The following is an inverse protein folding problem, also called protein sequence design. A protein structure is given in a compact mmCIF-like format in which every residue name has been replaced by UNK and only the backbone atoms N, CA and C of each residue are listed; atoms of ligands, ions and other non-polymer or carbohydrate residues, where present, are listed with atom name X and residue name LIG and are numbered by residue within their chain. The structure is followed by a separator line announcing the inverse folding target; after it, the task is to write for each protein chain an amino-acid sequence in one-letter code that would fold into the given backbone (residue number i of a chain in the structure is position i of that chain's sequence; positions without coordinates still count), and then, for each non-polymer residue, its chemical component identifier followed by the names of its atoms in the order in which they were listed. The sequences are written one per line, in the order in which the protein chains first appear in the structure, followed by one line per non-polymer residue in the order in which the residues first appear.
data_IF_762761813549
#
_entry.id   IF_762761813549
#
_cell.length_a   1.000
_cell.length_b   1.000
_cell.length_c   1.000
_cell.angle_alpha   90.00
_cell.angle_beta   90.00
_cell.angle_gamma   90.00
#
_symmetry.space_group_name_H-M   'P 1'
#
loop_
_entity.id
_entity.type
_entity.pdbx_description
1 polymer ?
#
# COMPACT_ATOMS: atom_id res chain seq x y z
N UNK A 1 11.44 7.32 8.25
CA UNK A 1 9.88 6.81 8.01
C UNK A 1 8.98 6.26 8.33
N UNK A 2 9.01 5.09 7.49
CA UNK A 2 7.96 4.04 7.44
C UNK A 2 7.06 3.10 8.84
N UNK A 3 8.17 3.38 9.88
CA UNK A 3 7.66 2.55 11.26
C UNK A 3 7.23 4.24 12.04
N UNK A 4 7.03 5.59 11.55
CA UNK A 4 6.30 6.58 11.52
C UNK A 4 4.88 6.39 11.34
N UNK A 5 5.02 6.03 10.26
CA UNK A 5 3.40 5.21 9.37
C UNK A 5 2.85 4.56 10.03
N UNK A 6 3.43 3.67 10.61
CA UNK A 6 2.71 2.32 10.99
C UNK A 6 2.29 2.65 12.56
N UNK A 7 3.41 3.57 12.80
CA UNK A 7 2.52 4.14 14.25
C UNK A 7 1.24 5.00 14.57
N UNK A 8 1.09 5.71 13.08
CA UNK A 8 0.27 6.78 13.07
C UNK A 8 -1.21 5.92 12.47
N UNK A 9 -0.97 4.82 11.79
CA UNK A 9 -2.10 3.94 11.20
C UNK A 9 -2.63 3.12 12.81
N UNK A 10 -1.82 2.65 13.49
CA UNK A 10 -1.78 2.07 15.11
C UNK A 10 -2.79 3.08 16.03
N UNK A 11 -2.65 4.33 16.06
CA UNK A 11 -2.85 5.49 17.31
C UNK A 11 -4.10 5.55 16.07
N UNK A 12 -4.53 5.79 14.81
CA UNK A 12 -5.66 5.61 14.06
C UNK A 12 -6.95 4.94 14.54
N UNK A 13 -5.82 3.58 14.14
CA UNK A 13 -6.99 2.41 14.60
C UNK A 13 -7.66 2.26 15.93
N UNK A 14 -6.77 2.88 17.00
CA UNK A 14 -7.15 2.61 18.43
C UNK A 14 -7.90 4.18 18.76
N UNK A 15 -8.64 5.25 17.83
CA UNK A 15 -8.91 6.24 18.15
C UNK A 15 -7.80 7.24 18.92
N UNK A 16 -6.71 6.88 19.15
CA UNK A 16 -5.92 7.46 20.00
C UNK A 16 -4.80 8.97 19.61
N UNK A 17 -5.43 9.08 18.47
CA UNK A 17 -4.51 10.51 17.84
C UNK A 17 -4.08 11.33 18.88
N UNK A 18 -5.03 11.49 19.64
CA UNK A 18 -5.11 12.49 20.42
C UNK A 18 -4.22 12.28 21.62
N UNK A 19 -3.82 11.56 21.64
CA UNK A 19 -2.48 11.44 23.07
C UNK A 19 -1.11 11.70 22.72
N UNK A 20 -1.23 12.20 21.35
CA UNK A 20 0.02 12.92 20.53
C UNK A 20 -0.26 14.48 21.29
N UNK A 21 -1.19 15.11 21.28
CA UNK A 21 -1.36 16.10 22.23
C UNK A 21 -1.19 16.08 23.88
N UNK A 22 -0.87 14.75 24.39
CA UNK A 22 -0.84 15.01 25.94
C UNK A 22 0.47 15.37 26.42
N UNK A 23 1.11 14.90 25.25
CA UNK A 23 2.91 14.99 26.51
C UNK A 23 3.69 16.70 26.23
N UNK A 24 2.59 17.16 25.30
CA UNK A 24 3.25 18.94 24.96
C UNK A 24 4.16 19.56 24.23
N UNK A 25 4.45 18.22 23.19
CA UNK A 25 5.80 17.85 22.62
C UNK A 25 5.26 18.58 21.55
N UNK A 26 4.09 19.30 20.74
CA UNK A 26 3.54 19.57 19.42
C UNK A 26 2.63 18.99 18.47
N UNK A 27 2.68 17.45 19.65
CA UNK A 27 1.45 17.20 18.89
C UNK A 27 1.57 16.20 18.00
N UNK A 28 0.57 16.42 17.20
CA UNK A 28 0.31 15.87 15.39
C UNK A 28 0.95 16.26 14.71
N UNK A 29 1.16 17.82 15.13
CA UNK A 29 2.03 18.84 13.80
C UNK A 29 3.35 18.61 14.10
N UNK A 30 4.16 18.10 14.99
CA UNK A 30 5.64 17.85 15.29
C UNK A 30 6.00 16.35 14.26
N UNK A 31 4.74 15.16 14.09
CA UNK A 31 4.75 14.52 13.32
C UNK A 31 5.06 14.38 12.03
N UNK A 32 3.45 15.58 11.30
CA UNK A 32 3.36 15.92 10.01
C UNK A 32 4.70 16.91 9.67
N UNK A 33 5.30 17.68 10.36
CA UNK A 33 6.46 18.27 10.20
C UNK A 33 7.53 17.56 10.09
N UNK A 34 7.79 16.65 10.65
CA UNK A 34 8.79 15.77 10.35
C UNK A 34 8.54 14.60 9.06
N UNK A 35 7.46 14.19 8.75
CA UNK A 35 7.38 14.34 7.92
C UNK A 35 7.65 14.57 6.66
N UNK A 36 6.85 16.04 6.33
CA UNK A 36 6.92 16.95 5.24
C UNK A 36 8.35 17.86 4.95
N UNK A 37 9.36 17.64 6.19
CA UNK A 37 10.50 17.88 5.94
C UNK A 37 11.61 16.82 5.63
N UNK A 38 11.50 15.80 4.64
CA UNK A 38 11.52 14.57 3.92
C UNK A 38 11.21 14.61 2.60
N UNK A 39 9.97 15.81 2.24
CA UNK A 39 10.08 15.83 0.82
C UNK A 39 11.22 16.17 -0.05
N UNK A 40 11.71 16.08 -1.10
CA UNK A 40 12.85 16.06 -1.76
C UNK A 40 12.39 17.45 -2.41
N UNK A 41 12.86 18.90 -2.32
CA UNK A 41 12.21 19.74 -2.72
C UNK A 41 12.54 19.98 -4.51
N UNK A 42 13.52 18.95 -4.88
CA UNK A 42 13.79 19.15 -6.54
C UNK A 42 12.53 17.71 -7.25
N UNK A 43 12.08 17.16 -6.65
CA UNK A 43 11.14 15.96 -7.36
C UNK A 43 10.53 15.89 -6.57
N UNK A 44 10.02 16.42 -5.67
CA UNK A 44 8.89 16.07 -5.11
C UNK A 44 8.86 14.82 -4.34
N UNK A 45 9.54 13.70 -4.33
CA UNK A 45 9.64 12.44 -3.65
C UNK A 45 9.91 12.85 -2.50
N UNK A 46 10.20 11.73 -1.70
CA UNK A 46 10.77 11.19 0.01
C UNK A 46 11.62 10.55 0.18
N UNK A 47 12.57 10.97 1.36
CA UNK A 47 13.27 10.34 1.84
C UNK A 47 13.08 9.42 3.05
N UNK A 48 13.50 8.57 3.15
CA UNK A 48 13.27 7.23 4.39
C UNK A 48 13.59 8.12 5.83
N UNK A 49 14.74 8.80 5.64
CA UNK A 49 14.99 9.39 6.79
C UNK A 49 16.44 10.87 6.01
N UNK A 50 17.01 10.81 6.84
CA UNK A 50 17.98 12.39 6.88
C UNK A 50 19.46 11.91 5.88
N UNK A 51 19.38 10.07 5.47
CA UNK A 51 20.72 9.85 5.02
C UNK A 51 20.39 9.74 2.98
N UNK A 52 18.76 10.24 2.67
CA UNK A 52 18.23 10.47 1.45
C UNK A 52 17.69 9.67 0.55
N UNK A 53 17.65 8.20 0.77
CA UNK A 53 17.05 7.40 0.42
C UNK A 53 16.09 7.72 -0.02
N UNK A 54 15.60 7.87 -1.57
CA UNK A 54 14.49 7.81 -2.61
C UNK A 54 13.61 6.92 -2.89
N UNK A 55 12.97 6.33 -2.70
CA UNK A 55 11.63 5.49 -2.76
C UNK A 55 10.26 5.49 -3.11
N UNK A 56 9.47 5.53 -3.61
CA UNK A 56 7.93 5.38 -3.93
C UNK A 56 6.99 4.60 -2.83
N UNK A 57 7.69 3.94 -1.82
CA UNK A 57 7.23 4.02 -0.38
C UNK A 57 7.17 4.62 0.34
N UNK A 58 8.67 5.34 0.30
CA UNK A 58 8.22 6.90 1.24
C UNK A 58 7.23 7.75 1.06
N UNK A 59 6.83 7.94 -0.08
CA UNK A 59 6.45 8.73 -0.69
C UNK A 59 4.88 8.42 -0.46
N UNK A 60 4.10 7.15 -0.80
CA UNK A 60 3.21 7.09 -0.38
C UNK A 60 2.85 6.78 1.21
N UNK A 61 3.94 6.35 1.56
CA UNK A 61 3.75 6.31 3.57
C UNK A 61 3.46 8.15 3.81
N UNK A 62 4.00 8.89 3.24
CA UNK A 62 3.98 10.10 3.83
C UNK A 62 2.96 10.48 3.45
N UNK A 63 2.25 9.86 2.26
CA UNK A 63 1.07 10.65 2.01
C UNK A 63 -0.60 9.72 2.65
N UNK A 64 -0.16 8.28 3.08
CA UNK A 64 -1.05 7.69 3.90
C UNK A 64 -0.76 8.61 5.53
N UNK A 65 0.29 8.56 6.13
CA UNK A 65 0.05 9.18 7.41
C UNK A 65 -0.16 10.54 7.67
N UNK A 66 0.23 11.68 6.34
CA UNK A 66 -0.32 12.94 6.55
C UNK A 66 -1.75 12.57 6.36
N UNK A 67 -2.03 12.25 5.23
CA UNK A 67 -3.67 12.18 5.40
C UNK A 67 -4.34 11.84 6.43
N UNK A 68 -4.26 11.19 7.16
CA UNK A 68 -4.68 10.42 8.36
C UNK A 68 -4.72 11.43 9.18
N UNK A 69 -3.67 12.49 9.54
CA UNK A 69 -3.49 13.28 10.54
C UNK A 69 -3.99 14.60 9.63
N UNK A 70 -4.64 14.67 8.52
CA UNK A 70 -5.24 16.08 8.21
C UNK A 70 -4.09 17.05 7.60
N UNK A 71 -2.96 16.12 7.33
CA UNK A 71 -1.55 17.74 7.01
C UNK A 71 -1.40 16.93 5.77
N UNK A 72 -2.01 16.75 4.71
CA UNK A 72 -1.66 16.42 3.08
C UNK A 72 -1.09 17.80 2.97
N UNK A 73 -1.70 19.11 3.16
CA UNK A 73 -1.57 20.24 2.82
C UNK A 73 0.02 20.96 2.90
N UNK A 74 0.59 19.97 4.49
CA UNK A 74 2.11 20.41 4.56
C UNK A 74 2.89 20.23 3.71
N UNK A 75 2.46 19.28 2.60
CA UNK A 75 3.53 18.71 1.36
C UNK A 75 2.80 19.13 -0.17
N UNK A 76 4.73 19.77 -0.83
CA UNK A 76 3.95 19.90 -2.49
C UNK A 76 2.98 18.42 -3.49
N UNK A 77 1.70 18.55 -3.11
CA UNK A 77 1.06 17.56 -3.74
C UNK A 77 1.26 17.36 -5.35
N UNK A 78 0.88 18.39 -5.98
CA UNK A 78 1.35 18.25 -7.35
C UNK A 78 2.61 17.83 -7.79
N UNK A 79 4.11 18.53 -6.92
CA UNK A 79 5.41 18.11 -7.56
C UNK A 79 5.57 16.59 -7.21
N UNK A 80 4.81 15.85 -5.86
CA UNK A 80 5.05 14.60 -5.70
C UNK A 80 4.13 13.42 -6.32
N UNK A 81 2.85 14.00 -7.34
CA UNK A 81 2.20 13.58 -8.05
C UNK A 81 2.96 13.67 -9.83
N UNK A 82 4.03 14.64 -10.03
CA UNK A 82 4.45 14.59 -11.30
C UNK A 82 5.60 13.52 -11.10
N UNK A 83 6.27 13.37 -9.87
CA UNK A 83 7.26 12.41 -9.46
C UNK A 83 7.05 10.87 -10.19
N UNK A 84 5.65 10.48 -9.46
CA UNK A 84 5.23 9.68 -9.53
C UNK A 84 4.65 8.99 -11.09
N UNK A 85 3.92 9.99 -11.95
CA UNK A 85 4.04 9.96 -13.48
C UNK A 85 5.34 9.41 -13.75
N UNK A 86 6.18 10.45 -13.33
CA UNK A 86 7.90 9.77 -13.94
C UNK A 86 8.16 8.43 -13.66
N UNK A 87 7.97 7.83 -12.72
CA UNK A 87 7.93 6.11 -12.50
C UNK A 87 7.19 5.16 -13.85
N UNK A 88 5.94 5.73 -13.93
CA UNK A 88 5.47 4.84 -14.56
C UNK A 88 6.40 4.03 -15.86
N UNK A 89 6.66 2.56 -16.38
CA UNK A 89 7.11 2.23 -17.37
C UNK A 89 6.20 2.22 -18.25
N UNK A 90 6.85 1.99 -19.69
CA UNK A 90 6.24 1.25 -20.86
C UNK A 90 5.58 -0.40 -20.93
N UNK A 91 5.22 -0.55 -19.52
CA UNK A 91 4.50 -1.92 -19.68
C UNK A 91 3.29 -1.65 -18.75
N UNK A 92 3.07 -0.37 -18.24
CA UNK A 92 2.27 0.23 -17.37
C UNK A 92 2.13 -0.25 -16.35
N UNK A 93 3.38 -0.41 -15.31
CA UNK A 93 3.88 -0.82 -14.31
C UNK A 93 4.38 0.46 -13.56
N UNK A 94 5.02 0.89 -12.37
CA UNK A 94 5.54 1.67 -11.95
C UNK A 94 6.99 0.99 -10.83
N UNK A 95 8.41 1.75 -10.57
CA UNK A 95 9.43 1.40 -10.50
C UNK A 95 9.63 1.86 -9.21
N UNK A 96 10.84 1.77 -8.30
CA UNK A 96 10.69 2.15 -7.16
C UNK A 96 11.47 3.68 -7.02
N UNK A 97 11.64 4.22 -8.39
CA UNK A 97 12.29 5.83 -8.84
C UNK A 97 12.05 5.58 -10.64
N UNK A 98 12.21 6.79 -11.30
CA UNK A 98 11.91 6.98 -12.39
C UNK A 98 13.14 5.88 -13.18
N UNK A 99 12.65 4.70 -14.19
CA UNK A 99 12.83 4.04 -15.20
C UNK A 99 13.77 3.06 -13.97
N UNK A 100 13.40 2.67 -13.11
CA UNK A 100 13.70 1.30 -12.10
C UNK A 100 12.16 0.28 -13.13
N UNK A 101 12.80 -0.74 -12.94
CA UNK A 101 12.02 -2.36 -13.12
C UNK A 101 10.34 -1.45 -12.28
N UNK A 102 9.36 -2.28 -12.77
CA UNK A 102 8.16 -2.21 -12.70
C UNK A 102 7.90 -3.33 -11.66
N UNK A 103 7.32 -3.11 -10.48
CA UNK A 103 7.33 -3.91 -9.55
C UNK A 103 5.83 -4.03 -8.76
N UNK A 104 5.10 -5.50 -8.40
CA UNK A 104 3.81 -4.57 -8.18
C UNK A 104 3.64 -3.78 -6.36
N UNK A 105 4.90 -4.59 -5.48
CA UNK A 105 4.96 -3.68 -4.52
C UNK A 105 5.00 -2.15 -4.94
N UNK A 106 5.86 -1.64 -5.48
CA UNK A 106 5.95 0.32 -5.81
C UNK A 106 5.18 0.36 -6.75
N UNK A 107 4.06 -0.39 -7.94
CA UNK A 107 2.51 -0.33 -8.57
C UNK A 107 2.02 0.31 -6.94
N UNK A 108 1.44 -0.55 -6.19
CA UNK A 108 0.71 -0.20 -4.67
C UNK A 108 0.78 1.28 -4.02
N UNK A 109 2.44 1.67 -3.94
CA UNK A 109 2.45 2.44 -3.21
C UNK A 109 2.04 4.25 -4.36
N UNK A 110 2.99 3.75 -5.46
CA UNK A 110 2.29 4.62 -6.35
C UNK A 110 0.96 4.90 -6.68
N UNK A 111 -0.24 3.69 -6.90
CA UNK A 111 -1.81 3.87 -7.12
C UNK A 111 -2.48 4.60 -5.94
N UNK A 112 -1.89 4.11 -4.52
CA UNK A 112 -2.24 4.16 -3.26
C UNK A 112 -2.09 5.46 -3.03
N UNK A 113 -0.70 6.46 -3.40
CA UNK A 113 -0.39 7.78 -3.17
C UNK A 113 -1.24 8.58 -4.24
N UNK A 114 -1.50 8.12 -5.41
CA UNK A 114 -2.51 8.85 -6.60
C UNK A 114 -3.90 8.52 -5.83
N UNK A 115 -4.24 7.44 -5.26
CA UNK A 115 -5.68 7.46 -4.58
C UNK A 115 -5.79 8.37 -3.57
N UNK A 116 -4.83 8.35 -2.91
CA UNK A 116 -4.66 9.77 -1.73
C UNK A 116 -4.83 11.68 -1.96
N UNK A 117 -4.00 11.40 -3.04
CA UNK A 117 -4.38 12.39 -3.70
C UNK A 117 -5.53 13.09 -4.61
N UNK A 118 -6.29 12.13 -4.74
CA UNK A 118 -7.82 12.05 -5.53
C UNK A 118 -7.39 12.07 -7.19
N UNK A 119 -6.04 11.69 -7.82
CA UNK A 119 -5.68 11.65 -9.41
C UNK A 119 -5.66 10.38 -9.75
N UNK A 120 -6.55 9.51 -9.12
CA UNK A 120 -6.51 8.69 -10.09
C UNK A 120 -6.54 8.34 -11.43
N UNK A 121 -7.42 9.62 -12.01
CA UNK A 121 -7.82 10.12 -13.41
C UNK A 121 -6.31 10.07 -14.46
N UNK A 122 -4.93 10.07 -13.41
CA UNK A 122 -3.80 10.01 -14.45
C UNK A 122 -3.09 8.61 -14.97
N UNK A 123 -3.96 7.41 -13.89
CA UNK A 123 -3.71 5.99 -14.53
C UNK A 123 -4.21 5.83 -15.49
N UNK A 124 -3.71 5.06 -16.62
CA UNK A 124 -4.15 4.21 -17.47
C UNK A 124 -4.68 2.98 -16.78
N UNK A 125 -5.89 2.60 -16.45
CA UNK A 125 -6.19 1.90 -15.51
C UNK A 125 -6.38 0.27 -16.53
N UNK A 126 -6.55 0.54 -17.89
CA UNK A 126 -6.91 -0.46 -19.21
C UNK A 126 -5.11 -1.46 -18.79
N UNK A 127 -4.20 -0.55 -19.26
CA UNK A 127 -2.82 -1.16 -19.27
C UNK A 127 -2.25 -1.33 -18.15
N UNK A 128 -2.29 -0.64 -16.82
CA UNK A 128 -2.17 -1.06 -15.33
C UNK A 128 -2.81 -2.29 -15.29
N UNK A 129 -4.15 -2.62 -15.24
CA UNK A 129 -5.13 -3.86 -15.10
C UNK A 129 -4.52 -4.80 -15.72
N UNK A 130 -3.75 -4.83 -16.72
CA UNK A 130 -3.55 -5.63 -17.92
C UNK A 130 -1.86 -6.34 -17.10
N UNK A 131 -1.09 -5.47 -16.77
CA UNK A 131 0.24 -5.87 -16.05
C UNK A 131 -0.06 -6.21 -14.75
N UNK A 132 -0.78 -6.16 -13.62
CA UNK A 132 -1.24 -6.70 -12.74
C UNK A 132 -2.22 -8.08 -12.83
N UNK A 133 -2.85 -7.73 -13.89
CA UNK A 133 -3.47 -9.70 -14.10
C UNK A 133 -2.66 -10.21 -14.66
N UNK A 134 -2.02 -10.50 -15.54
CA UNK A 134 -0.56 -11.25 -16.21
C UNK A 134 0.19 -11.73 -14.57
N UNK A 135 0.37 -10.97 -13.63
CA UNK A 135 1.31 -11.55 -12.27
C UNK A 135 0.70 -12.51 -11.68
N UNK A 136 -0.94 -13.15 -12.10
CA UNK A 136 -1.51 -14.02 -11.53
C UNK A 136 -0.94 -15.13 -12.34
N UNK A 137 -0.19 -16.43 -11.50
CA UNK A 137 0.65 -17.64 -11.84
C UNK A 137 -0.39 -18.90 -12.10
N UNK A 138 -0.37 -19.64 -12.72
CA UNK A 138 -0.91 -21.19 -12.24
C UNK A 138 -2.28 -21.99 -11.15
N UNK A 139 -1.28 -21.26 -10.36
CA UNK A 139 -1.14 -22.14 -8.71
C UNK A 139 -2.44 -20.91 -7.92
N UNK A 140 -2.57 -19.78 -8.74
CA UNK A 140 -3.85 -19.27 -8.46
C UNK A 140 -2.96 -17.57 -7.53
N UNK A 141 -1.93 -18.04 -6.70
CA UNK A 141 -0.95 -16.73 -6.22
C UNK A 141 0.13 -15.55 -7.40
N UNK A 142 0.38 -14.59 -6.86
CA UNK A 142 0.37 -13.18 -7.63
C UNK A 142 2.25 -12.82 -7.40
N UNK A 143 2.70 -12.65 -8.56
CA UNK A 143 4.38 -12.58 -8.40
C UNK A 143 4.47 -11.03 -8.60
N UNK A 144 6.20 -10.74 -7.81
CA UNK A 144 6.16 -9.09 -7.39
C UNK A 144 6.17 -8.53 -9.48
N UNK A 145 6.51 -9.74 -10.14
CA UNK A 145 7.52 -8.70 -11.21
C UNK A 145 7.27 -10.39 -12.56
N UNK A 146 7.48 -10.18 -13.47
CA UNK A 146 7.44 -11.04 -14.19
C UNK A 146 8.33 -12.17 -14.51
N UNK A 147 7.99 -13.47 -15.03
CA UNK A 147 8.64 -14.46 -14.62
C UNK A 147 9.17 -14.63 -13.32
N UNK A 148 8.81 -14.34 -11.95
CA UNK A 148 9.07 -14.47 -10.80
C UNK A 148 8.25 -15.64 -10.35
N UNK A 149 8.42 -16.57 -8.74
CA UNK A 149 7.95 -17.08 -8.46
C UNK A 149 6.44 -16.42 -7.46
N UNK A 150 5.29 -16.63 -7.33
CA UNK A 150 4.37 -16.27 -5.92
C UNK A 150 4.85 -16.25 -5.25
N UNK A 151 4.06 -15.04 -4.15
CA UNK A 151 4.31 -15.10 -2.79
C UNK A 151 2.89 -14.39 -2.15
N UNK A 152 2.34 -14.80 -0.73
CA UNK A 152 1.37 -14.47 -0.17
C UNK A 152 1.00 -13.07 0.14
N UNK A 153 1.96 -12.27 -0.08
CA UNK A 153 2.52 -10.53 0.22
C UNK A 153 1.67 -9.74 -0.87
N UNK A 154 1.59 -10.55 -1.92
CA UNK A 154 1.26 -9.89 -3.33
C UNK A 154 -0.20 -10.15 -3.40
N UNK A 155 -0.94 -10.94 -2.71
CA UNK A 155 -2.64 -10.91 -2.77
C UNK A 155 -2.96 -9.72 -2.22
N UNK A 156 -2.39 -9.21 -2.03
CA UNK A 156 -2.59 -7.50 -1.13
C UNK A 156 -1.85 -6.65 -2.00
N UNK A 157 -0.55 -6.43 -2.42
CA UNK A 157 0.08 -5.98 -3.16
C UNK A 157 -0.88 -5.45 -5.01
N UNK A 158 -0.51 -6.65 -5.65
CA UNK A 158 -1.88 -6.98 -6.33
C UNK A 158 -2.94 -6.69 -6.49
N UNK A 159 -3.91 -7.41 -5.45
CA UNK A 159 -5.17 -7.45 -5.57
C UNK A 159 -5.80 -5.98 -5.14
N UNK A 160 -5.02 -5.23 -4.07
CA UNK A 160 -5.68 -3.90 -3.53
C UNK A 160 -5.30 -3.03 -4.92
N UNK A 161 -3.96 -2.97 -5.22
CA UNK A 161 -4.17 -1.96 -6.58
C UNK A 161 -4.70 -2.32 -7.82
N UNK A 162 -5.61 -3.41 -7.97
CA UNK A 162 -6.37 -3.68 -9.15
C UNK A 162 -7.99 -3.38 -8.23
N UNK A 163 -7.70 -3.50 -7.19
CA UNK A 163 -9.39 -2.71 -6.70
C UNK A 163 -9.39 -1.40 -6.73
N UNK A 164 -8.21 -0.61 -6.70
CA UNK A 164 -8.16 0.78 -6.36
C UNK A 164 -8.45 1.27 -7.69
N UNK A 165 -8.25 0.72 -8.95
CA UNK A 165 -8.46 1.03 -10.59
C UNK A 165 -9.55 0.62 -10.82
N UNK A 166 -10.47 -0.14 -9.81
CA UNK A 166 -12.27 -1.25 -10.44
C UNK A 166 -11.60 -2.47 -11.16
N UNK A 167 -10.54 -2.97 -11.56
CA UNK A 167 -10.20 -4.26 -12.29
C UNK A 167 -10.40 -5.08 -11.13
N UNK A 168 -10.12 -5.69 -9.74
CA UNK A 168 -10.22 -6.91 -9.20
C UNK A 168 -10.99 -7.80 -9.94
N UNK A 169 -12.34 -7.82 -10.68
CA UNK A 169 -12.76 -8.29 -11.25
C UNK A 169 -12.25 -9.34 -12.82
N UNK A 170 -11.30 -8.67 -12.87
CA UNK A 170 -10.04 -9.40 -14.35
C UNK A 170 -8.87 -10.68 -13.52
N UNK A 171 -9.05 -11.12 -12.13
CA UNK A 171 -8.30 -12.17 -12.07
C UNK A 171 -9.42 -13.07 -11.22
N UNK A 172 -8.87 -14.42 -11.47
CA UNK A 172 -9.06 -15.75 -10.62
C UNK A 172 -9.30 -15.54 -9.22
N UNK A 173 -10.55 -14.72 -8.45
CA UNK A 173 -10.90 -14.95 -7.30
C UNK A 173 -10.66 -16.28 -6.07
N UNK A 174 -11.01 -17.05 -6.70
CA UNK A 174 -11.47 -18.16 -6.26
C UNK A 174 -10.07 -19.22 -6.18
N UNK A 175 -8.97 -18.96 -7.07
CA UNK A 175 -8.01 -19.40 -7.39
C UNK A 175 -6.98 -18.40 -6.18
N UNK A 176 -7.68 -17.17 -6.35
CA UNK A 176 -5.93 -16.61 -5.20
C UNK A 176 -6.46 -17.17 -3.52
N UNK A 177 -8.01 -17.21 -3.40
CA UNK A 177 -8.50 -17.78 -2.15
C UNK A 177 -7.64 -19.03 -1.93
N UNK A 178 -7.46 -19.66 -2.66
CA UNK A 178 -7.48 -21.31 -2.37
C UNK A 178 -5.58 -21.54 -2.17
N UNK A 179 -5.02 -20.43 -2.77
CA UNK A 179 -3.80 -20.16 -2.90
C UNK A 179 -3.00 -19.79 -1.13
N UNK A 180 -4.07 -18.44 -0.96
CA UNK A 180 -3.44 -18.17 0.15
C UNK A 180 -3.77 -18.91 1.57
N UNK A 181 -5.09 -19.44 1.46
CA UNK A 181 -5.46 -20.50 2.56
C UNK A 181 -4.08 -21.79 2.22
N UNK A 182 -3.73 -21.99 1.20
CA UNK A 182 -2.66 -23.70 1.76
C UNK A 182 -1.26 -22.65 2.02
N UNK A 183 -1.33 -21.11 2.64
CA UNK A 183 0.03 -20.35 3.12
C UNK A 183 0.19 -20.52 4.34
N UNK A 184 -1.35 -21.20 4.96
CA UNK A 184 -2.13 -21.47 6.30
C UNK A 184 -0.88 -22.62 6.70
N UNK A 185 -0.49 -21.76 8.28
CA UNK A 185 -0.40 -23.16 9.37
C UNK A 185 -1.37 -23.71 9.69
N UNK A 186 -2.01 -24.80 9.72
CA UNK A 186 -2.77 -25.47 10.04
C UNK A 186 -2.65 -25.81 11.54
N UNK A 187 -1.69 -25.62 12.02
CA UNK A 187 -1.58 -26.63 13.72
C UNK A 187 -1.29 -25.10 14.62
N UNK A 188 -0.28 -24.09 13.52
CA UNK A 188 -0.17 -23.09 14.86
C UNK A 188 -1.03 -21.16 14.19
N UNK A 189 -1.39 -21.71 12.94
CA UNK A 189 -1.84 -20.38 12.98
C UNK A 189 -1.25 -19.28 12.12
N UNK A 190 -1.37 -18.48 11.27
CA UNK A 190 -0.50 -17.71 10.84
C UNK A 190 -0.18 -18.07 9.09
N UNK A 191 0.17 -17.49 8.47
CA UNK A 191 0.66 -17.56 6.99
C UNK A 191 1.88 -17.50 6.55
N UNK A 192 2.59 -18.01 6.00
CA UNK A 192 3.62 -17.59 5.25
C UNK A 192 3.60 -17.09 3.78
N UNK A 193 5.06 -17.05 2.98
CA UNK A 193 5.12 -16.32 1.26
C UNK A 193 4.57 -17.39 0.87
N UNK A 194 4.92 -19.05 1.31
CA UNK A 194 3.97 -19.64 0.38
C UNK A 194 3.84 -21.17 1.06
N UNK A 195 3.09 -22.13 0.64
CA UNK A 195 2.85 -23.23 1.23
C UNK A 195 4.57 -24.20 1.68
N UNK A 196 3.77 -23.89 3.34
CA UNK A 196 5.33 -25.23 3.70
C UNK A 196 6.31 -24.06 4.36
N UNK A 197 6.55 -22.53 3.84
CA UNK A 197 7.62 -21.98 4.40
C UNK A 197 6.91 -21.53 5.75
N UNK A 198 7.52 -21.05 6.84
CA UNK A 198 7.46 -20.27 7.98
C UNK A 198 6.48 -19.71 8.08
N UNK A 199 5.71 -19.40 9.51
CA UNK A 199 4.83 -18.03 8.98
C UNK A 199 5.42 -16.96 9.76
N UNK A 200 4.92 -15.52 8.95
CA UNK A 200 5.30 -14.30 10.10
C UNK A 200 4.42 -13.30 10.07
N UNK A 201 4.44 -12.61 10.59
CA UNK A 201 3.08 -11.28 10.84
C UNK A 201 3.12 -10.54 9.82
N UNK A 202 3.80 -10.25 9.08
CA UNK A 202 4.05 -9.24 7.74
C UNK A 202 3.31 -10.40 6.46
N UNK A 203 3.23 -11.82 6.40
CA UNK A 203 2.38 -12.58 5.46
C UNK A 203 1.24 -12.73 5.87
N UNK A 204 1.11 -12.85 7.33
CA UNK A 204 -0.45 -13.03 7.85
C UNK A 204 -1.11 -11.76 7.88
N UNK A 205 -0.25 -10.62 8.41
CA UNK A 205 -1.08 -9.41 7.70
C UNK A 205 -2.07 -9.71 6.23
N UNK A 206 -1.15 -9.81 5.55
CA UNK A 206 -1.05 -9.33 3.70
C UNK A 206 -2.15 -10.85 3.42
N UNK A 207 -1.90 -11.40 4.09
CA UNK A 207 -2.93 -12.55 3.23
C UNK A 207 -4.42 -12.25 4.13
N UNK A 208 -4.48 -11.79 5.20
CA UNK A 208 -5.81 -12.11 5.41
C UNK A 208 -6.50 -10.70 5.00
N UNK A 209 -5.37 -9.91 4.44
CA UNK A 209 -6.01 -8.11 3.93
C UNK A 209 -6.34 -8.94 2.24
N UNK A 210 -5.24 -9.65 1.37
CA UNK A 210 -6.01 -10.25 0.36
C UNK A 210 -6.86 -11.16 0.43
N UNK A 211 -7.67 -11.78 1.22
CA UNK A 211 -8.43 -12.30 1.52
C UNK A 211 -10.14 -11.39 1.69
N UNK A 212 -10.03 -10.63 2.27
CA UNK A 212 -10.62 -8.99 2.71
C UNK A 212 -11.07 -8.64 1.47
N UNK A 213 -10.07 -8.47 0.33
CA UNK A 213 -10.72 -8.12 -1.02
C UNK A 213 -11.55 -8.99 -1.79
N UNK A 214 -11.69 -9.96 -1.54
CA UNK A 214 -11.99 -11.42 -2.62
C UNK A 214 -13.45 -11.48 -1.66
N UNK A 215 -13.89 -10.78 -0.39
CA UNK A 215 -15.18 -10.87 0.42
C UNK A 215 -14.96 -12.09 0.81
N UNK A 216 -14.07 -12.77 1.59
CA UNK A 216 -13.84 -13.99 2.26
C UNK A 216 -14.69 -14.35 3.53
N UNK A 217 -15.34 -14.68 3.89
CA UNK A 217 -15.83 -15.00 5.05
C UNK A 217 -15.55 -14.82 6.10
N UNK A 218 -16.28 -14.06 7.24
CA UNK A 218 -15.56 -14.22 8.73
C UNK A 218 -13.92 -12.83 8.79
N UNK A 219 -13.91 -12.29 7.57
CA UNK A 219 -12.77 -11.18 7.58
C UNK A 219 -13.37 -9.91 7.09
N UNK A 220 -13.10 -8.93 7.65
CA UNK A 220 -13.50 -7.55 7.61
C UNK A 220 -12.72 -6.88 6.91
N UNK A 221 -13.68 -6.03 6.46
CA UNK A 221 -13.43 -5.32 5.05
C UNK A 221 -11.95 -4.32 5.04
N UNK A 222 -10.93 -4.53 4.86
CA UNK A 222 -9.65 -3.85 4.44
C UNK A 222 -9.82 -2.76 3.36
N UNK A 223 -9.22 -1.87 3.79
CA UNK A 223 -9.47 -0.60 2.72
C UNK A 223 -8.09 -0.60 1.83
N UNK A 224 -8.51 -0.74 0.73
CA UNK A 224 -7.14 -0.98 -0.60
C UNK A 224 -6.39 0.16 -0.69
N UNK A 225 -6.78 1.53 -0.43
CA UNK A 225 -5.94 2.70 0.03
C UNK A 225 -4.61 2.85 0.76
N UNK A 226 -5.36 2.14 2.30
CA UNK A 226 -4.48 2.56 3.74
C UNK A 226 -4.29 1.16 4.32
N UNK A 227 -4.51 0.07 3.65
CA UNK A 227 -4.58 -1.30 4.72
C UNK A 227 -4.84 -1.27 5.70
N UNK A 228 -6.12 -0.80 5.65
CA UNK A 228 -6.68 0.01 7.39
C UNK A 228 -8.15 -0.97 7.06
N UNK A 229 -8.57 -1.41 8.28
CA UNK A 229 -10.16 -1.77 8.41
C UNK A 229 -11.19 -0.67 7.89
N UNK A 230 -11.97 -0.85 6.99
CA UNK A 230 -12.48 0.57 6.35
C UNK A 230 -13.54 1.03 6.82
N UNK A 231 -14.25 0.70 8.04
CA UNK A 231 -14.69 1.23 9.14
C UNK A 231 -14.09 2.27 9.84
N UNK A 232 -12.71 2.43 9.90
CA UNK A 232 -12.03 2.86 10.63
C UNK A 232 -11.46 4.20 9.26
N UNK A 233 -11.55 4.04 8.34
CA UNK A 233 -10.92 4.86 7.14
C UNK A 233 -12.03 5.81 6.63
N UNK A 234 -13.13 5.35 6.75
CA UNK A 234 -14.63 5.21 6.32
C UNK A 234 -14.87 6.52 7.55
N UNK A 235 -14.43 6.30 8.87
CA UNK A 235 -14.53 6.75 9.79
C UNK A 235 -13.89 8.59 10.30
N UNK A 236 -12.33 8.01 9.82
CA UNK A 236 -11.49 8.80 10.50
C UNK A 236 -11.54 10.37 8.83
N UNK A 237 -11.48 9.60 7.42
CA UNK A 237 -11.06 10.77 6.28
C UNK A 237 -12.65 10.93 5.70
N UNK A 238 -13.95 10.37 6.66
CA UNK A 238 -14.98 11.26 6.24
C UNK A 238 -15.59 12.88 6.96
N UNK A 239 -14.23 13.73 7.57
CA UNK A 239 -14.49 14.61 8.53
C UNK A 239 -13.86 16.06 7.42
#
# INVERSE_FOLDING_TARGET
MLYTVSAVQILVMLDAVGELEKRGLGGKQKVGSFIAGLQDEKTGSFMGDEWGELDTRFLYGAFNALSLLGLLDTVDVPKAVAYIQECENLDGGYGIHPGAESHSGQVFTCVGALAIAGRLDLINKDRLGGWLSERQVDNGGFNGRPEKLEDACYSWWVGASLAMIDKLHWINGDKLAAFILRCQDPENGGFGDRPGNMVDVFHTHFALAGLSLLGYDGVEEVDPVYCMPKAITTKCLSK
#
